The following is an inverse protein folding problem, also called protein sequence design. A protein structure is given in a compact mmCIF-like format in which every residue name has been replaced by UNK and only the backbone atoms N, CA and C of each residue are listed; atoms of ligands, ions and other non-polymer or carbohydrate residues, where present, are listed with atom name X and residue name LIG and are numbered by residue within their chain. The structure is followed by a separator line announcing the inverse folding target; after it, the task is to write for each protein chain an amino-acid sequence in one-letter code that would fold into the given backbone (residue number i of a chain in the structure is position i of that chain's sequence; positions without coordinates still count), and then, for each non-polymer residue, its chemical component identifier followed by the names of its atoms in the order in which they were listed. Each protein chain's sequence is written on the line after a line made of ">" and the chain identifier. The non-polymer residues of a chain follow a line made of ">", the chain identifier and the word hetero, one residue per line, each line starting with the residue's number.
data_IF_691095498846
#
_entry.id   IF_691095498846
#
_cell.length_a   1.000
_cell.length_b   1.000
_cell.length_c   1.000
_cell.angle_alpha   90.00
_cell.angle_beta   90.00
_cell.angle_gamma   90.00
#
_symmetry.space_group_name_H-M   'P 1'
#
loop_
_entity.id
_entity.type
_entity.pdbx_description
1 polymer ?
#
# COMPACT_ATOMS: atom_id res chain seq x y z
N UNK A 1 15.19 -5.82 16.77
CA UNK A 1 13.86 -6.41 16.57
C UNK A 1 13.13 -5.44 16.53
N UNK A 2 12.60 -4.14 16.42
CA UNK A 2 11.93 -3.06 16.06
C UNK A 2 10.68 -3.64 14.59
N UNK A 3 8.99 -3.45 15.53
CA UNK A 3 7.96 -3.86 14.59
C UNK A 3 7.16 -2.18 13.91
N UNK A 4 7.08 -1.82 13.43
CA UNK A 4 6.40 -0.72 12.85
C UNK A 4 4.84 -0.86 12.13
N UNK A 5 4.09 -0.12 12.42
CA UNK A 5 2.89 -0.59 12.14
C UNK A 5 1.93 0.79 11.54
N UNK A 6 1.03 1.22 10.51
CA UNK A 6 0.21 1.84 10.19
C UNK A 6 -1.11 1.32 9.28
N UNK A 7 -2.02 2.06 9.90
CA UNK A 7 -3.65 1.54 8.72
C UNK A 7 -3.86 2.95 8.29
N UNK A 8 -4.25 3.17 7.01
CA UNK A 8 -4.95 3.85 6.38
C UNK A 8 -5.77 3.57 5.68
N UNK A 9 -6.88 4.25 6.03
CA UNK A 9 -8.52 4.34 6.11
C UNK A 9 -8.79 4.71 4.41
N UNK A 10 -9.61 3.94 3.99
CA UNK A 10 -9.95 4.58 2.51
C UNK A 10 -9.49 3.07 1.30
N UNK A 11 -10.45 3.41 0.35
CA UNK A 11 -10.09 2.18 -0.69
C UNK A 11 -8.93 2.57 -1.55
N UNK A 12 -8.36 1.56 -1.67
CA UNK A 12 -6.69 1.09 -2.04
C UNK A 12 -6.37 1.93 -3.22
N UNK A 13 -5.76 2.29 -3.54
CA UNK A 13 -4.96 3.09 -5.04
C UNK A 13 -4.12 2.46 -5.39
N UNK A 14 -3.87 1.76 -6.81
CA UNK A 14 -3.02 1.81 -7.47
C UNK A 14 -2.33 2.94 -8.06
N UNK A 15 -0.63 2.12 -7.97
CA UNK A 15 0.25 3.17 -8.24
C UNK A 15 -0.12 3.34 -9.92
N UNK A 16 -0.63 4.26 -10.36
CA UNK A 16 -0.48 4.70 -11.86
C UNK A 16 0.83 4.70 -12.59
N UNK A 17 0.35 4.48 -14.06
CA UNK A 17 2.05 4.40 -14.59
C UNK A 17 2.45 5.92 -14.90
N UNK A 18 3.44 6.73 -14.89
CA UNK A 18 3.88 7.51 -15.31
C UNK A 18 3.16 7.97 -16.36
N UNK A 19 2.42 9.25 -16.23
CA UNK A 19 1.79 10.21 -18.13
C UNK A 19 3.08 11.26 -17.89
N UNK A 20 3.34 11.03 -19.29
CA UNK A 20 4.26 11.94 -20.09
C UNK A 20 4.18 13.22 -20.55
N UNK A 21 4.21 14.53 -20.60
CA UNK A 21 4.12 15.74 -20.78
C UNK A 21 4.59 16.52 -21.41
N UNK A 22 4.87 17.34 -23.14
CA UNK A 22 5.45 17.73 -23.54
C UNK A 22 4.93 19.41 -23.17
N UNK A 23 6.54 19.66 -22.57
CA UNK A 23 6.39 21.57 -22.50
C UNK A 23 7.51 21.86 -23.02
N UNK A 24 8.13 22.86 -24.11
CA UNK A 24 9.13 23.26 -23.87
C UNK A 24 10.25 22.93 -24.82
N UNK A 25 9.68 21.38 -25.63
CA UNK A 25 10.81 20.10 -26.30
C UNK A 25 11.15 19.36 -24.93
N UNK A 26 11.28 19.48 -23.81
CA UNK A 26 11.44 18.54 -23.02
C UNK A 26 10.00 17.94 -22.22
N UNK A 27 10.21 16.24 -22.40
CA UNK A 27 9.45 15.16 -21.79
C UNK A 27 9.32 15.44 -20.59
N UNK A 28 8.64 15.60 -19.30
CA UNK A 28 8.39 15.77 -18.24
C UNK A 28 7.20 14.48 -17.73
N UNK A 29 7.70 13.55 -17.23
CA UNK A 29 7.50 11.92 -16.22
C UNK A 29 6.48 12.87 -14.82
N UNK A 30 5.19 12.45 -14.83
CA UNK A 30 4.41 12.51 -13.81
C UNK A 30 3.46 11.87 -13.48
N UNK A 31 3.80 11.08 -12.14
CA UNK A 31 2.01 10.06 -11.58
C UNK A 31 0.55 11.02 -11.79
N UNK A 32 0.07 10.10 -12.17
CA UNK A 32 -1.39 10.62 -12.19
C UNK A 32 -1.88 11.44 -10.58
N UNK A 33 -2.84 12.44 -10.83
CA UNK A 33 -3.11 12.70 -9.41
C UNK A 33 -3.50 11.85 -8.49
N UNK A 34 -4.30 11.22 -8.95
CA UNK A 34 -5.10 10.20 -7.73
C UNK A 34 -4.10 9.17 -7.10
N UNK A 35 -2.91 9.10 -7.96
CA UNK A 35 -1.62 7.97 -7.52
C UNK A 35 -0.60 8.98 -6.52
N UNK A 36 -0.48 9.92 -7.10
CA UNK A 36 0.11 10.97 -6.02
C UNK A 36 -0.78 11.53 -4.63
N UNK A 37 -1.84 11.77 -5.02
CA UNK A 37 -2.64 12.07 -3.75
C UNK A 37 -2.90 11.17 -2.76
N UNK A 38 -2.64 10.13 -3.33
CA UNK A 38 -3.17 8.55 -1.97
C UNK A 38 -1.62 8.49 -1.94
N UNK A 39 -0.77 8.23 -3.05
CA UNK A 39 0.87 8.40 -1.99
C UNK A 39 1.16 9.38 -0.43
N UNK A 40 0.73 10.90 -1.27
CA UNK A 40 0.94 11.37 0.09
C UNK A 40 0.05 11.37 1.02
N UNK A 41 -1.39 10.72 1.00
CA UNK A 41 -2.12 10.47 2.44
C UNK A 41 -1.41 9.27 2.91
N UNK A 42 -0.95 8.37 2.64
CA UNK A 42 -0.23 7.07 3.04
C UNK A 42 1.24 7.70 3.63
N UNK A 43 1.62 8.29 3.32
CA UNK A 43 3.16 8.93 4.27
C UNK A 43 2.57 9.39 4.94
N UNK A 44 1.29 10.77 4.85
CA UNK A 44 1.35 11.26 6.04
C UNK A 44 0.63 10.52 7.39
N UNK A 45 0.25 10.03 6.84
CA UNK A 45 -0.57 8.85 8.03
C UNK A 45 0.70 7.66 8.38
N UNK A 46 1.47 7.59 8.19
CA UNK A 46 2.90 6.12 8.28
C UNK A 46 3.48 7.22 8.95
N UNK A 47 3.80 8.69 8.43
CA UNK A 47 4.68 9.47 9.01
C UNK A 47 4.88 9.55 10.79
N UNK A 48 3.13 9.04 11.31
CA UNK A 48 2.62 8.98 13.01
C UNK A 48 3.39 8.06 13.61
N UNK A 49 3.69 7.07 12.72
CA UNK A 49 3.81 6.05 13.11
C UNK A 49 5.55 5.08 12.73
N UNK A 50 6.04 6.49 12.14
CA UNK A 50 7.61 6.58 11.92
C UNK A 50 8.00 6.30 12.96
N UNK A 51 9.63 5.32 12.75
CA UNK A 51 10.89 5.52 13.88
C UNK A 51 11.23 7.20 13.32
N UNK A 52 12.25 7.51 14.48
CA UNK A 52 12.70 8.47 14.78
C UNK A 52 13.83 9.07 13.56
N UNK A 53 14.26 7.74 12.85
CA UNK A 53 15.28 8.35 11.77
C UNK A 53 14.80 6.56 10.91
N UNK A 54 14.62 6.94 9.88
CA UNK A 54 14.14 5.70 8.76
C UNK A 54 15.62 4.96 9.14
N UNK A 55 15.25 3.33 9.04
CA UNK A 55 15.97 2.23 9.15
C UNK A 55 17.26 2.12 8.37
N UNK A 56 18.17 1.55 8.61
CA UNK A 56 19.04 1.59 7.21
C UNK A 56 19.32 -0.10 7.42
N UNK A 57 19.14 -1.16 8.54
CA UNK A 57 18.95 -2.42 8.06
C UNK A 57 17.98 -3.06 7.42
N UNK A 58 18.11 -4.80 7.50
CA UNK A 58 17.44 -5.58 6.26
C UNK A 58 16.40 -5.78 7.14
N UNK A 59 15.14 -5.33 5.93
CA UNK A 59 13.78 -5.28 6.75
C UNK A 59 12.81 -6.17 5.76
N UNK A 60 11.80 -6.55 6.79
CA UNK A 60 10.60 -7.76 6.04
C UNK A 60 9.03 -6.80 5.88
N UNK A 61 8.85 -6.50 5.05
CA UNK A 61 7.52 -6.09 4.50
C UNK A 61 6.43 -6.60 4.70
N UNK A 62 5.38 -6.30 5.07
CA UNK A 62 3.53 -6.68 5.25
C UNK A 62 2.72 -5.78 4.71
N UNK A 63 2.03 -6.10 4.01
CA UNK A 63 0.87 -5.49 3.49
C UNK A 63 -0.61 -6.01 2.89
N UNK A 64 -1.31 -5.85 4.33
CA UNK A 64 -2.67 -6.11 3.65
C UNK A 64 -3.48 -5.29 3.12
N UNK A 65 -4.39 -5.24 1.84
CA UNK A 65 -5.40 -4.63 1.30
C UNK A 65 -6.73 -5.28 1.50
N UNK A 66 -7.27 -4.29 1.94
CA UNK A 66 -8.95 -4.51 2.44
C UNK A 66 -9.58 -3.35 1.68
N UNK A 67 -10.45 -4.06 0.85
CA UNK A 67 -11.90 -4.15 -0.27
C UNK A 67 -13.14 -3.64 0.27
N UNK A 68 -13.87 -3.09 0.12
CA UNK A 68 -14.96 -3.28 0.41
C UNK A 68 -15.92 -4.24 -0.38
N UNK A 69 -16.84 -4.81 0.40
CA UNK A 69 -17.87 -5.76 -0.13
C UNK A 69 -18.37 -5.11 -1.04
N UNK A 70 -18.59 -5.44 -2.20
CA UNK A 70 -19.52 -5.17 -3.22
C UNK A 70 -20.53 -4.95 -3.14
N UNK A 71 -21.54 -3.98 -2.75
CA UNK A 71 -23.54 -4.47 -2.76
C UNK A 71 -24.20 -4.93 -3.25
N UNK A 72 -24.16 -5.46 -4.56
CA UNK A 72 -24.67 -6.71 -5.37
C UNK A 72 -23.75 -7.59 -5.11
N UNK A 73 -23.29 -8.21 -4.07
CA UNK A 73 -22.70 -9.31 -3.92
C UNK A 73 -24.17 -10.23 -2.95
N UNK A 74 -24.15 -11.55 -3.65
CA UNK A 74 -25.14 -12.17 -2.70
C UNK A 74 -24.63 -12.86 -1.34
N UNK A 75 -25.27 -12.82 -0.59
CA UNK A 75 -25.34 -13.18 0.89
C UNK A 75 -24.43 -13.92 1.07
N UNK A 76 -24.46 -15.47 0.51
CA UNK A 76 -23.10 -16.77 0.79
C UNK A 76 -22.18 -15.91 0.63
N UNK A 77 -21.65 -15.05 -0.52
CA UNK A 77 -20.48 -14.74 -1.34
C UNK A 77 -20.33 -13.55 0.07
N UNK A 78 -20.99 -12.92 0.19
CA UNK A 78 -20.48 -11.71 1.29
C UNK A 78 -20.06 -12.35 2.70
N UNK A 79 -20.55 -13.47 3.24
CA UNK A 79 -20.22 -14.24 4.53
C UNK A 79 -18.81 -14.67 4.15
N UNK A 80 -18.94 -15.32 3.15
CA UNK A 80 -17.50 -16.60 2.52
C UNK A 80 -16.18 -14.82 2.38
N UNK A 81 -16.83 -13.71 1.90
CA UNK A 81 -15.46 -12.79 2.15
C UNK A 81 -15.20 -12.00 3.64
N UNK A 82 -16.66 -11.85 4.57
CA UNK A 82 -15.98 -11.70 5.66
C UNK A 82 -15.33 -12.89 6.48
N UNK A 83 -15.40 -13.68 6.05
CA UNK A 83 -14.94 -15.08 6.28
C UNK A 83 -13.77 -15.20 5.74
N UNK A 84 -13.28 -14.53 4.98
CA UNK A 84 -11.94 -14.30 4.54
C UNK A 84 -11.38 -15.50 3.29
N UNK A 85 -12.60 -15.99 2.83
CA UNK A 85 -12.44 -17.51 2.23
C UNK A 85 -12.74 -17.01 0.80
N UNK A 86 -13.21 -15.99 0.60
CA UNK A 86 -13.61 -15.55 -0.57
C UNK A 86 -12.56 -13.94 -0.80
N UNK A 87 -11.74 -14.39 -1.65
CA UNK A 87 -10.70 -12.73 -1.91
C UNK A 87 -11.30 -11.86 -3.29
N UNK A 88 -11.10 -10.66 -3.20
CA UNK A 88 -11.17 -9.95 -4.32
C UNK A 88 -9.99 -10.15 -5.27
N UNK A 89 -10.40 -10.50 -6.47
CA UNK A 89 -10.10 -10.62 -8.11
C UNK A 89 -10.04 -9.32 -8.37
N UNK A 90 -10.69 -8.05 -8.16
CA UNK A 90 -10.46 -7.29 -9.10
C UNK A 90 -9.41 -6.25 -8.87
N UNK A 91 -9.20 -5.24 -9.73
CA UNK A 91 -8.44 -4.29 -9.61
C UNK A 91 -8.58 -3.57 -8.73
N UNK A 92 -7.69 -2.46 -7.72
CA UNK A 92 -6.21 -2.69 -7.59
C UNK A 92 -5.73 -4.01 -7.73
N UNK A 93 -4.54 -4.73 -8.58
CA UNK A 93 -3.77 -5.38 -8.17
C UNK A 93 -2.46 -5.42 -6.83
N UNK A 94 -2.31 -6.19 -6.56
CA UNK A 94 -1.92 -6.15 -4.74
C UNK A 94 -0.37 -5.78 -5.14
N UNK A 95 0.53 -6.41 -6.30
CA UNK A 95 1.58 -5.18 -6.45
C UNK A 95 1.46 -3.86 -7.00
N UNK A 96 0.50 -3.40 -7.50
CA UNK A 96 0.72 -1.51 -7.81
C UNK A 96 0.10 -1.29 -6.33
N UNK A 97 -0.70 -1.70 -5.77
CA UNK A 97 -0.95 -1.07 -4.03
C UNK A 97 0.21 -0.84 -3.61
N UNK A 98 1.71 -1.93 -3.22
CA UNK A 98 2.30 -2.48 -3.29
C UNK A 98 3.75 -1.53 -3.40
N UNK A 99 3.42 -1.31 -4.82
CA UNK A 99 4.51 0.03 -5.09
C UNK A 99 4.56 0.90 -4.37
N UNK A 100 3.06 1.29 -4.82
CA UNK A 100 2.53 2.64 -4.12
C UNK A 100 3.23 3.07 -2.83
N UNK A 101 2.78 1.84 -1.97
CA UNK A 101 2.96 2.20 0.01
C UNK A 101 4.54 1.95 -0.18
N UNK A 102 5.64 1.10 -1.09
CA UNK A 102 6.68 1.26 -0.83
C UNK A 102 7.50 2.52 -1.03
N UNK A 103 6.89 3.14 -2.54
CA UNK A 103 7.28 4.36 -2.69
C UNK A 103 7.18 5.69 -2.23
N UNK A 104 5.79 5.38 -0.67
CA UNK A 104 5.64 6.25 -0.10
C UNK A 104 6.12 6.19 0.89
N UNK A 105 6.56 5.36 1.47
CA UNK A 105 7.31 5.14 2.82
C UNK A 105 8.98 5.14 2.86
N UNK A 106 9.59 4.86 1.63
CA UNK A 106 10.86 5.63 1.46
C UNK A 106 11.49 7.01 2.12
N UNK A 107 12.24 6.85 2.75
CA UNK A 107 12.93 8.25 3.65
C UNK A 107 11.80 8.39 4.46
N UNK A 108 10.63 7.96 5.02
CA UNK A 108 10.05 8.02 6.24
C UNK A 108 10.22 6.72 7.20
N UNK A 109 10.05 5.36 6.96
CA UNK A 109 10.53 4.56 7.67
C UNK A 109 11.27 3.56 7.46
N UNK A 110 12.28 3.86 5.86
CA UNK A 110 13.38 3.00 5.61
C UNK A 110 14.20 3.67 4.52
N UNK A 111 15.24 3.82 4.41
CA UNK A 111 16.01 4.99 3.71
C UNK A 111 15.57 4.67 2.19
N UNK A 112 15.90 3.42 1.73
CA UNK A 112 15.86 2.47 0.55
C UNK A 112 15.39 1.22 0.53
N UNK A 113 14.52 1.08 -0.76
CA UNK A 113 13.78 -0.06 -1.09
C UNK A 113 14.55 -1.37 -1.29
N UNK A 114 15.74 -1.40 -1.15
CA UNK A 114 16.95 -2.72 -1.34
C UNK A 114 16.92 -2.87 0.00
N UNK A 115 16.23 -2.28 1.29
CA UNK A 115 16.57 -3.10 2.16
C UNK A 115 15.33 -3.96 2.55
N UNK A 116 14.57 -4.07 1.93
CA UNK A 116 13.33 -4.49 1.86
C UNK A 116 13.58 -6.05 1.33
N UNK A 117 14.13 -7.04 2.09
CA UNK A 117 14.84 -8.57 1.69
C UNK A 117 13.78 -9.49 1.68
N UNK A 118 12.60 -9.19 2.39
CA UNK A 118 11.56 -10.48 2.59
C UNK A 118 9.87 -9.45 2.21
N UNK A 119 8.86 -10.65 2.37
CA UNK A 119 7.39 -9.82 2.26
C UNK A 119 6.82 -11.01 3.03
N UNK A 120 6.03 -10.70 4.41
CA UNK A 120 5.46 -11.37 5.66
C UNK A 120 4.44 -11.43 4.69
N UNK A 121 2.95 -11.28 4.80
CA UNK A 121 1.68 -11.32 4.78
C UNK A 121 1.78 -10.17 3.50
N UNK A 122 1.20 -10.58 2.19
CA UNK A 122 0.79 -10.14 1.05
C UNK A 122 0.01 -10.23 0.72
N UNK A 123 -1.00 -9.55 0.79
CA UNK A 123 -2.89 -9.71 -0.39
C UNK A 123 -3.74 -8.91 -0.12
N UNK A 124 -4.84 -9.57 -0.77
CA UNK A 124 -6.09 -8.75 -0.77
C UNK A 124 -7.33 -9.69 0.32
N UNK A 125 -8.48 -8.69 0.67
CA UNK A 125 -9.15 -9.10 1.42
C UNK A 125 -10.22 -8.56 0.55
N UNK A 126 -11.98 -9.04 1.49
CA UNK A 126 -12.65 -8.26 1.75
C UNK A 126 -12.90 -7.94 3.10
N UNK A 127 -13.62 -6.53 3.39
CA UNK A 127 -14.34 -6.23 4.66
C UNK A 127 -15.29 -5.06 4.11
N UNK A 128 -15.71 -4.84 5.31
CA UNK A 128 -17.04 -4.06 5.51
C UNK A 128 -16.30 -2.40 5.16
N UNK A 129 -15.12 -2.05 5.88
CA UNK A 129 -14.12 -0.96 5.96
C UNK A 129 -12.89 -1.14 5.24
N UNK A 130 -12.88 -0.43 3.89
CA UNK A 130 -11.98 -0.75 3.06
C UNK A 130 -10.83 0.21 3.90
N UNK A 131 -9.68 -0.47 3.77
CA UNK A 131 -8.20 -0.03 3.92
C UNK A 131 -6.99 -0.47 3.25
N UNK A 132 -6.03 0.09 3.99
CA UNK A 132 -4.58 -0.37 3.99
C UNK A 132 -3.96 -0.76 5.23
N UNK A 133 -3.32 -2.19 5.73
CA UNK A 133 -2.77 -1.94 7.08
C UNK A 133 -1.12 -2.44 6.54
N UNK A 134 -0.27 -1.88 7.02
CA UNK A 134 1.39 -1.93 6.44
C UNK A 134 1.85 -1.91 8.04
N UNK A 135 2.92 -2.87 7.60
CA UNK A 135 3.77 -3.16 8.79
C UNK A 135 5.18 -3.84 8.18
N UNK A 136 6.02 -2.94 9.06
CA UNK A 136 7.65 -3.31 8.67
C UNK A 136 8.03 -3.81 10.26
N UNK A 137 9.33 -5.21 10.11
CA UNK A 137 9.48 -5.38 11.39
C UNK A 137 11.14 -5.04 10.18
N UNK A 138 12.17 -4.83 11.46
CA UNK A 138 13.88 -5.00 11.38
C UNK A 138 13.97 -6.56 12.19
N UNK A 139 15.26 -7.24 10.98
CA UNK A 139 15.74 -8.54 10.82
C UNK A 139 16.85 -8.53 11.75
N UNK A 140 17.18 -7.20 12.28
CA UNK A 140 18.28 -7.09 13.50
C UNK A 140 17.79 -6.80 14.85
#
# INVERSE_FOLDING_TARGET
>A
MSTYTAVVLGDPVAQGRPRFSRQGGFVKAYDPAKSRDYKSYVRMIAAQHAPDSPVEGAIEFSLRIYRAIPKGMPKYKREAAKAGTLRPITKPDVSNVLKGVEDALKGVWYKDDSQIVGFGVLGKWYDERPRIEIMMRELE
#
